data_IF_615076465996
#
_entry.id   IF_615076465996
#
_cell.length_a   1.000
_cell.length_b   1.000
_cell.length_c   1.000
_cell.angle_alpha   90.00
_cell.angle_beta   90.00
_cell.angle_gamma   90.00
#
_symmetry.space_group_name_H-M   'P 1'
#
loop_
_entity.id
_entity.type
_entity.pdbx_description
1 polymer ?
#
# COMPACT_ATOMS: atom_id res chain seq x y z
N UNK A 1 60.30 -38.40 -55.24
CA UNK A 1 58.89 -38.90 -55.85
C UNK A 1 58.16 -37.82 -56.27
N UNK A 2 58.06 -37.45 -57.64
CA UNK A 2 56.48 -36.92 -58.22
C UNK A 2 56.40 -35.03 -57.63
N UNK A 3 56.53 -34.20 -58.17
CA UNK A 3 55.42 -33.36 -58.57
C UNK A 3 54.38 -32.34 -58.04
N UNK A 4 54.31 -31.39 -58.12
CA UNK A 4 53.26 -30.39 -57.49
C UNK A 4 52.29 -30.35 -58.62
N UNK A 5 50.42 -30.57 -57.79
CA UNK A 5 49.92 -30.48 -58.74
C UNK A 5 49.23 -29.31 -58.12
N UNK A 6 48.82 -28.46 -59.17
CA UNK A 6 48.02 -27.08 -59.12
C UNK A 6 46.78 -27.22 -58.81
N UNK A 7 45.99 -26.73 -57.85
CA UNK A 7 44.32 -26.81 -57.16
C UNK A 7 44.42 -24.99 -57.48
N UNK A 8 43.42 -24.76 -58.79
CA UNK A 8 42.77 -23.56 -58.95
C UNK A 8 41.51 -23.17 -57.57
N UNK A 9 41.93 -22.09 -57.02
CA UNK A 9 40.80 -21.90 -55.75
C UNK A 9 39.83 -20.25 -56.91
N UNK A 10 38.53 -20.79 -57.40
CA UNK A 10 37.99 -20.09 -57.91
C UNK A 10 36.38 -19.51 -56.31
N UNK A 11 37.03 -18.26 -55.86
CA UNK A 11 36.51 -17.75 -54.94
C UNK A 11 35.33 -16.96 -55.39
N UNK A 12 34.18 -17.46 -55.25
CA UNK A 12 32.96 -16.93 -55.94
C UNK A 12 32.15 -16.47 -54.30
N UNK A 13 32.39 -14.93 -55.24
CA UNK A 13 31.77 -13.74 -53.99
C UNK A 13 30.08 -13.70 -54.56
N UNK A 14 29.52 -13.94 -53.76
CA UNK A 14 28.27 -13.88 -53.53
C UNK A 14 27.57 -12.51 -52.73
N UNK A 15 27.00 -11.46 -53.79
CA UNK A 15 26.63 -10.82 -52.84
C UNK A 15 25.22 -10.54 -52.31
N UNK A 16 24.59 -10.99 -50.97
CA UNK A 16 23.24 -10.50 -50.76
C UNK A 16 23.19 -9.41 -50.72
N UNK A 17 22.22 -8.89 -51.62
CA UNK A 17 21.38 -7.76 -50.91
C UNK A 17 20.65 -8.17 -50.39
N UNK A 18 20.45 -8.04 -48.91
CA UNK A 18 19.05 -7.67 -47.75
C UNK A 18 18.43 -6.54 -47.86
N UNK A 19 17.56 -6.43 -48.72
CA UNK A 19 16.11 -5.73 -48.28
C UNK A 19 15.79 -5.66 -47.28
N UNK A 20 16.43 -4.23 -46.46
CA UNK A 20 15.80 -4.36 -44.80
C UNK A 20 14.51 -4.35 -45.30
N UNK A 21 13.51 -4.92 -44.23
CA UNK A 21 12.04 -4.83 -44.11
C UNK A 21 12.10 -3.76 -43.55
N UNK A 22 11.06 -2.71 -43.68
CA UNK A 22 10.58 -1.26 -43.29
C UNK A 22 10.79 -1.47 -41.74
N UNK A 23 11.91 -1.22 -40.71
CA UNK A 23 11.21 -0.92 -39.33
C UNK A 23 10.26 -0.36 -38.99
N UNK A 24 9.32 -0.74 -38.38
CA UNK A 24 7.91 0.18 -37.27
C UNK A 24 8.56 1.89 -37.31
N UNK A 25 7.53 2.28 -37.53
CA UNK A 25 7.82 3.40 -37.32
C UNK A 25 8.41 3.79 -36.24
N UNK A 26 9.69 4.85 -35.86
CA UNK A 26 9.70 5.25 -34.14
C UNK A 26 8.67 5.20 -33.49
N UNK A 27 8.67 4.77 -32.44
CA UNK A 27 7.82 4.78 -31.47
C UNK A 27 8.44 6.43 -31.26
N UNK A 28 7.35 7.30 -31.16
CA UNK A 28 7.41 8.72 -30.58
C UNK A 28 7.16 8.72 -28.88
N UNK A 29 8.29 8.69 -28.04
CA UNK A 29 8.68 8.46 -26.49
C UNK A 29 7.80 9.65 -26.52
N UNK A 30 7.80 10.83 -26.66
CA UNK A 30 7.30 12.41 -26.34
C UNK A 30 5.98 12.67 -26.24
N UNK A 31 5.16 11.83 -27.74
CA UNK A 31 4.13 11.97 -27.58
C UNK A 31 3.68 10.91 -26.75
N UNK A 32 3.66 9.93 -26.09
CA UNK A 32 3.41 8.76 -25.53
C UNK A 32 3.75 9.06 -24.08
N UNK A 33 4.83 9.50 -23.84
CA UNK A 33 5.09 10.16 -22.25
C UNK A 33 5.43 11.73 -22.24
N UNK A 34 4.54 12.36 -22.62
CA UNK A 34 4.67 14.18 -22.51
C UNK A 34 5.10 14.18 -21.08
N UNK A 35 6.39 15.10 -21.30
CA UNK A 35 6.97 15.69 -19.99
C UNK A 35 5.97 16.62 -19.85
N UNK A 36 5.50 16.71 -18.58
CA UNK A 36 5.19 17.75 -17.91
C UNK A 36 6.06 18.98 -17.58
N UNK A 37 5.49 20.11 -18.16
CA UNK A 37 6.50 21.39 -17.59
C UNK A 37 6.98 21.42 -15.70
N UNK A 38 8.36 21.41 -15.58
CA UNK A 38 8.64 20.86 -14.06
C UNK A 38 8.09 22.20 -13.57
N UNK A 39 7.17 21.56 -12.32
CA UNK A 39 7.60 22.70 -10.94
C UNK A 39 8.18 22.94 -10.78
N UNK A 40 8.79 24.68 -10.43
CA UNK A 40 10.02 24.67 -9.50
C UNK A 40 9.86 23.38 -8.31
N UNK A 41 11.17 22.69 -7.98
CA UNK A 41 11.63 21.92 -6.91
C UNK A 41 11.71 22.54 -5.53
N UNK A 42 10.77 22.37 -4.84
CA UNK A 42 10.47 23.46 -3.67
C UNK A 42 12.11 23.45 -2.70
N UNK A 43 12.61 22.29 -3.08
CA UNK A 43 13.89 21.86 -2.08
C UNK A 43 15.08 21.00 -3.23
N UNK A 44 16.25 21.31 -3.10
CA UNK A 44 17.41 20.58 -3.56
C UNK A 44 18.14 19.99 -2.70
N UNK A 45 18.27 18.48 -2.02
CA UNK A 45 19.42 18.17 -1.14
C UNK A 45 20.54 17.91 -1.85
N UNK A 46 21.45 18.99 -1.73
CA UNK A 46 22.67 18.74 -1.66
C UNK A 46 24.04 17.43 -1.85
N UNK A 47 24.35 16.84 -3.08
CA UNK A 47 24.80 15.49 -3.22
C UNK A 47 23.64 14.36 -3.82
N UNK A 48 22.31 15.07 -3.69
CA UNK A 48 21.60 14.34 -4.17
C UNK A 48 21.88 13.66 -5.59
N UNK A 49 22.18 14.12 -6.29
CA UNK A 49 22.84 13.83 -8.24
C UNK A 49 24.18 12.82 -7.62
N UNK A 50 24.91 12.58 -6.92
CA UNK A 50 25.77 12.12 -6.60
C UNK A 50 25.50 10.39 -6.09
N UNK A 51 26.81 9.56 -6.20
CA UNK A 51 26.39 8.41 -6.43
C UNK A 51 26.58 8.24 -4.90
N UNK A 52 27.56 8.51 -4.09
CA UNK A 52 27.84 8.65 -2.85
C UNK A 52 26.84 8.88 -1.84
N UNK A 53 25.90 9.89 -2.36
CA UNK A 53 24.98 10.23 -1.77
C UNK A 53 23.86 8.74 -1.86
N UNK A 54 23.32 8.47 -2.82
CA UNK A 54 22.61 7.53 -2.23
C UNK A 54 23.37 6.32 -1.85
N UNK A 55 24.79 5.94 -1.98
CA UNK A 55 25.47 4.81 -1.17
C UNK A 55 25.46 4.84 0.27
N UNK A 56 25.21 6.14 0.74
CA UNK A 56 25.57 6.80 2.33
C UNK A 56 24.43 6.33 2.89
N UNK A 57 23.45 6.98 2.32
CA UNK A 57 21.70 6.46 2.80
C UNK A 57 21.40 5.18 3.07
N UNK A 58 21.83 4.52 1.84
CA UNK A 58 21.53 3.14 2.04
C UNK A 58 22.28 2.43 2.86
N UNK A 59 23.58 2.24 3.16
CA UNK A 59 24.05 2.17 3.99
C UNK A 59 23.72 2.34 5.52
N UNK A 60 23.36 3.44 6.07
CA UNK A 60 22.50 4.19 6.96
C UNK A 60 21.33 3.63 7.15
N UNK A 61 20.33 3.36 6.64
CA UNK A 61 19.58 2.48 6.86
C UNK A 61 19.78 1.22 6.97
N UNK A 62 20.82 0.36 6.10
CA UNK A 62 21.17 -1.25 6.81
C UNK A 62 21.47 -1.01 8.34
N UNK A 63 22.38 -0.51 9.02
CA UNK A 63 23.09 -0.13 10.23
C UNK A 63 21.60 -0.09 11.09
N UNK A 64 21.01 0.94 10.96
CA UNK A 64 19.68 1.46 11.48
C UNK A 64 18.85 -0.09 11.60
N UNK A 65 18.51 -0.98 10.69
CA UNK A 65 17.57 -2.10 10.84
C UNK A 65 18.53 -3.18 11.50
N UNK A 66 20.01 -2.96 11.25
CA UNK A 66 20.83 -4.56 12.26
C UNK A 66 20.79 -3.93 13.33
N UNK A 67 20.53 -2.49 13.97
CA UNK A 67 20.54 -2.07 15.16
C UNK A 67 19.39 -2.26 16.14
N UNK A 68 18.11 -2.28 15.49
CA UNK A 68 17.00 -2.08 15.92
C UNK A 68 16.26 -3.83 16.88
N UNK A 69 16.41 -3.34 17.86
CA UNK A 69 15.84 -4.08 19.03
C UNK A 69 14.37 -4.89 19.04
N UNK A 70 13.71 -5.54 19.06
CA UNK A 70 12.43 -5.89 19.10
C UNK A 70 12.06 -5.93 20.80
N UNK A 71 10.95 -5.08 20.61
CA UNK A 71 10.54 -5.24 21.89
C UNK A 71 9.35 -6.17 21.92
N UNK A 72 10.08 -6.96 23.13
CA UNK A 72 8.87 -8.36 23.09
C UNK A 72 7.89 -7.84 24.35
N UNK A 73 7.90 -7.09 25.18
CA UNK A 73 7.39 -6.47 26.20
C UNK A 73 5.70 -6.51 26.14
N UNK A 74 4.93 -6.58 27.04
CA UNK A 74 3.74 -6.69 26.73
C UNK A 74 2.99 -5.33 26.77
N UNK A 75 2.23 -5.11 25.70
CA UNK A 75 1.88 -4.01 25.68
C UNK A 75 0.84 -3.27 26.94
N UNK A 76 0.95 -2.38 27.14
CA UNK A 76 -0.10 -1.59 28.26
C UNK A 76 -1.17 -0.99 27.58
N UNK A 77 -0.92 -0.26 26.77
CA UNK A 77 -1.27 0.46 25.78
C UNK A 77 -1.35 0.29 24.31
N UNK A 78 -2.67 0.42 23.55
CA UNK A 78 -2.57 0.36 22.27
C UNK A 78 -3.59 1.50 21.39
N UNK A 79 -2.92 2.28 21.11
CA UNK A 79 -3.24 3.30 20.18
C UNK A 79 -3.25 2.91 18.82
N UNK A 80 -4.64 3.06 17.96
CA UNK A 80 -4.69 2.71 16.39
C UNK A 80 -5.35 4.44 15.77
N UNK A 81 -3.86 4.61 14.88
CA UNK A 81 -4.37 5.81 13.89
C UNK A 81 -5.23 5.17 12.76
N UNK A 82 -6.24 5.35 12.14
CA UNK A 82 -6.88 5.40 11.01
C UNK A 82 -6.98 6.12 10.66
N UNK A 83 -6.64 6.12 8.84
CA UNK A 83 -6.60 6.98 7.93
C UNK A 83 -8.28 6.83 7.05
N UNK A 84 -9.64 7.23 7.62
CA UNK A 84 -10.39 6.69 6.39
C UNK A 84 -10.20 7.39 5.21
N UNK A 85 -9.96 6.37 3.86
CA UNK A 85 -9.95 6.26 2.46
C UNK A 85 -8.20 6.78 2.27
N UNK A 86 -7.00 6.46 3.30
CA UNK A 86 -5.70 7.00 3.31
C UNK A 86 -4.94 5.86 2.31
N UNK A 87 -5.13 5.73 0.91
CA UNK A 87 -4.51 4.59 0.38
C UNK A 87 -2.75 5.20 -0.17
N UNK A 88 -2.33 4.32 -0.82
CA UNK A 88 -0.88 4.26 -0.91
C UNK A 88 -0.47 5.80 -1.61
N UNK A 89 -1.36 6.15 -2.48
CA UNK A 89 -1.47 7.32 -3.37
C UNK A 89 -1.48 8.26 -3.13
N UNK A 90 -2.71 8.35 -2.02
CA UNK A 90 -2.97 9.39 -0.88
C UNK A 90 -1.61 9.58 0.10
N UNK A 91 -1.07 9.10 0.50
CA UNK A 91 -0.01 9.17 1.41
C UNK A 91 1.41 9.46 0.40
N UNK A 92 1.48 9.06 -0.98
CA UNK A 92 2.55 9.91 -1.65
C UNK A 92 2.23 11.43 -2.11
N UNK A 93 0.76 11.77 -2.54
CA UNK A 93 0.67 12.63 -2.90
C UNK A 93 0.75 13.72 -1.27
N UNK A 94 0.41 12.80 -0.16
CA UNK A 94 0.37 13.64 1.22
C UNK A 94 2.11 14.31 1.29
N UNK A 95 2.91 14.02 0.91
CA UNK A 95 4.45 13.94 0.63
C UNK A 95 4.43 15.17 0.15
N UNK A 96 4.15 14.84 -1.08
CA UNK A 96 4.21 15.67 -1.88
C UNK A 96 3.75 16.95 -1.91
N UNK A 97 2.51 16.88 -1.07
CA UNK A 97 2.03 18.11 -0.65
C UNK A 97 2.79 19.17 0.91
N UNK A 98 3.90 18.43 1.71
CA UNK A 98 4.19 18.87 2.74
C UNK A 98 5.51 19.17 2.57
N UNK A 99 6.20 18.26 1.48
CA UNK A 99 7.83 19.29 1.33
C UNK A 99 8.58 18.29 0.47
N UNK A 100 7.83 17.88 -0.85
CA UNK A 100 8.00 17.11 -1.56
C UNK A 100 8.87 15.36 -1.48
N UNK A 101 8.63 14.54 -2.30
CA UNK A 101 8.88 13.28 -1.68
C UNK A 101 10.02 12.56 -1.36
N UNK A 102 11.10 13.73 -0.51
CA UNK A 102 12.03 13.17 0.17
C UNK A 102 11.50 12.79 1.20
N UNK A 103 10.50 13.91 1.92
CA UNK A 103 10.43 13.92 3.24
C UNK A 103 9.31 12.70 3.75
N UNK A 104 9.43 12.11 4.97
CA UNK A 104 8.87 11.22 5.42
C UNK A 104 7.91 11.72 6.09
N UNK A 105 5.99 11.27 6.45
CA UNK A 105 5.57 11.31 7.63
C UNK A 105 5.72 10.41 8.13
N UNK A 106 4.81 11.29 9.52
CA UNK A 106 5.81 10.47 11.02
C UNK A 106 5.60 9.11 11.29
N UNK A 107 4.32 8.69 10.73
CA UNK A 107 4.39 7.37 10.80
C UNK A 107 5.18 6.18 9.77
N UNK A 108 5.83 6.78 9.09
CA UNK A 108 7.01 6.16 8.17
C UNK A 108 8.51 6.07 8.34
N UNK A 109 8.28 6.42 9.83
CA UNK A 109 9.41 5.98 10.29
C UNK A 109 9.36 4.91 11.62
N UNK A 110 8.21 4.65 11.46
CA UNK A 110 7.79 3.22 12.28
C UNK A 110 8.47 2.37 11.64
N UNK A 111 8.97 0.99 12.64
CA UNK A 111 10.18 0.12 11.97
C UNK A 111 9.40 -0.84 11.09
N UNK A 112 7.74 -1.12 11.05
CA UNK A 112 7.30 -2.18 10.44
C UNK A 112 6.11 -1.17 9.59
N UNK A 113 6.38 -2.47 8.73
CA UNK A 113 5.12 -1.45 7.44
C UNK A 113 4.76 -3.17 6.81
N UNK A 114 3.27 -3.27 7.36
CA UNK A 114 2.16 -4.36 6.12
C UNK A 114 1.62 -3.91 5.12
N UNK A 115 1.27 -4.85 4.16
CA UNK A 115 -0.25 -4.59 3.05
C UNK A 115 -1.50 -5.34 4.07
N UNK A 116 -2.64 -4.75 3.71
CA UNK A 116 -3.48 -5.51 4.29
C UNK A 116 -4.30 -5.32 3.25
N UNK A 117 -4.78 -6.39 2.77
CA UNK A 117 -6.06 -7.40 2.06
C UNK A 117 -7.90 -6.67 2.80
N UNK A 118 -8.13 -5.63 2.25
CA UNK A 118 -9.14 -4.74 2.25
C UNK A 118 -10.67 -5.39 2.03
N UNK A 119 -11.14 -6.17 1.16
CA UNK A 119 -12.18 -6.70 0.66
C UNK A 119 -13.04 -7.23 1.94
N UNK A 120 -14.72 -6.88 1.54
CA UNK A 120 -15.42 -7.51 2.70
C UNK A 120 -16.20 -8.61 2.06
N UNK A 121 -17.16 -9.36 2.96
CA UNK A 121 -16.85 -11.00 2.45
C UNK A 121 -18.11 -11.40 1.38
N UNK A 122 -18.70 -10.06 0.67
CA UNK A 122 -19.77 -9.91 -0.14
C UNK A 122 -19.49 -9.08 -1.06
N UNK A 123 -18.48 -8.20 -1.08
CA UNK A 123 -18.07 -6.99 -2.11
C UNK A 123 -16.38 -6.87 -2.35
N UNK A 124 -15.53 -6.89 -3.65
CA UNK A 124 -14.30 -5.98 -3.45
C UNK A 124 -13.78 -5.20 -3.09
N UNK A 125 -14.32 -4.16 -3.74
CA UNK A 125 -14.79 -2.87 -2.73
C UNK A 125 -15.65 -2.85 -2.00
N UNK A 126 -14.80 -2.23 -0.38
CA UNK A 126 -15.25 -2.41 0.64
C UNK A 126 -15.89 -1.11 0.99
N UNK A 127 -16.36 -0.98 1.90
CA UNK A 127 -16.70 0.64 2.49
C UNK A 127 -16.26 0.76 4.07
N UNK A 128 -16.41 1.38 4.70
CA UNK A 128 -16.03 2.10 5.99
C UNK A 128 -16.66 1.03 7.38
N UNK A 129 -17.96 0.54 7.16
CA UNK A 129 -18.51 -0.16 8.15
C UNK A 129 -17.86 -1.36 8.07
N UNK A 130 -17.93 -2.13 6.95
CA UNK A 130 -17.26 -3.73 7.13
C UNK A 130 -15.75 -3.91 7.64
N UNK A 131 -14.95 -2.80 6.97
CA UNK A 131 -13.76 -2.45 7.36
C UNK A 131 -13.56 -2.39 8.88
N UNK A 132 -14.39 -1.54 9.26
CA UNK A 132 -14.02 -1.18 10.92
C UNK A 132 -14.37 -2.43 12.08
N UNK A 133 -15.77 -3.24 11.41
CA UNK A 133 -15.40 -4.57 11.67
C UNK A 133 -14.13 -5.55 11.34
N UNK A 134 -14.06 -5.54 10.32
CA UNK A 134 -12.21 -6.33 10.66
C UNK A 134 -11.58 -5.79 10.81
N UNK A 135 -11.14 -4.72 11.25
CA UNK A 135 -10.00 -4.07 11.80
C UNK A 135 -9.84 -3.82 13.36
N UNK A 136 -11.51 -3.61 13.91
CA UNK A 136 -11.61 -3.76 15.51
C UNK A 136 -12.27 -4.90 16.07
N UNK A 137 -12.88 -5.29 15.14
CA UNK A 137 -13.25 -7.11 16.04
C UNK A 137 -12.26 -7.96 15.45
N UNK A 138 -11.84 -7.85 14.37
CA UNK A 138 -11.02 -9.30 13.32
C UNK A 138 -11.68 -10.15 13.22
N UNK A 139 -12.96 -9.70 12.44
CA UNK A 139 -14.15 -10.54 11.69
C UNK A 139 -14.48 -9.76 10.42
N UNK A 140 -14.64 -10.21 9.47
CA UNK A 140 -14.80 -10.02 8.37
C UNK A 140 -16.32 -9.70 8.14
N UNK A 141 -16.67 -8.75 7.69
CA UNK A 141 -18.45 -8.58 7.98
C UNK A 141 -18.57 -7.92 6.21
N UNK A 142 -20.37 -7.95 6.39
CA UNK A 142 -20.76 -7.82 4.76
C UNK A 142 -20.89 -5.89 4.71
N UNK A 143 -20.81 -5.42 3.42
CA UNK A 143 -20.87 -4.25 3.19
C UNK A 143 -21.75 -3.16 3.85
N UNK A 144 -21.28 -2.07 4.34
CA UNK A 144 -22.76 -1.70 5.40
C UNK A 144 -23.09 -1.83 6.82
N UNK A 145 -22.27 -2.97 7.11
CA UNK A 145 -22.42 -4.05 8.73
C UNK A 145 -21.54 -3.13 9.52
N UNK A 146 -22.24 -3.13 10.77
CA UNK A 146 -21.05 -2.80 11.37
C UNK A 146 -21.30 -3.69 12.86
N UNK A 147 -19.57 -4.48 13.31
CA UNK A 147 -19.81 -5.00 14.76
C UNK A 147 -20.68 -6.57 14.62
N UNK A 148 -21.23 -6.93 13.56
CA UNK A 148 -21.90 -8.59 13.27
C UNK A 148 -21.16 -9.16 11.95
N UNK A 149 -21.41 -10.93 12.15
CA UNK A 149 -20.90 -11.19 11.21
C UNK A 149 -21.57 -11.31 10.00
N UNK A 150 -21.18 -11.87 8.95
CA UNK A 150 -21.17 -11.94 7.78
C UNK A 150 -22.72 -12.83 7.29
N UNK A 151 -23.39 -13.40 8.39
CA UNK A 151 -24.90 -13.54 8.26
C UNK A 151 -25.45 -12.98 8.21
N UNK A 152 -25.26 -11.94 8.79
CA UNK A 152 -26.10 -10.70 9.30
C UNK A 152 -26.34 -9.87 7.65
N UNK A 153 -27.29 -9.89 7.10
CA UNK A 153 -27.41 -9.18 5.56
C UNK A 153 -28.05 -7.60 5.83
N UNK A 154 -27.23 -6.95 4.94
CA UNK A 154 -27.33 -5.05 5.05
C UNK A 154 -29.16 -5.04 5.19
N UNK A 155 -29.59 -4.34 6.28
CA UNK A 155 -31.14 -3.53 6.64
C UNK A 155 -31.70 -5.22 7.37
N UNK A 156 -31.09 -5.97 7.61
CA UNK A 156 -31.69 -7.22 8.00
C UNK A 156 -31.51 -6.67 9.97
N UNK A 157 -32.66 -6.45 10.17
CA UNK A 157 -32.76 -5.89 11.90
C UNK A 157 -32.85 -6.60 12.07
N UNK A 158 -33.50 -7.43 11.65
CA UNK A 158 -33.80 -9.68 13.29
C UNK A 158 -32.71 -9.86 12.87
N UNK A 159 -32.00 -10.53 12.69
CA UNK A 159 -30.53 -11.06 12.12
C UNK A 159 -29.51 -9.98 12.86
N UNK A 160 -29.45 -8.63 12.87
CA UNK A 160 -28.97 -8.00 14.07
C UNK A 160 -28.95 -8.00 15.66
N UNK A 161 -30.65 -8.37 15.85
CA UNK A 161 -30.76 -8.56 17.24
C UNK A 161 -30.41 -9.73 17.91
N UNK A 162 -29.83 -10.80 17.15
CA UNK A 162 -29.19 -11.74 17.58
C UNK A 162 -28.00 -11.81 18.21
N UNK A 163 -27.75 -11.34 19.50
CA UNK A 163 -26.30 -11.65 20.20
C UNK A 163 -25.62 -12.20 19.62
N UNK A 164 -25.89 -13.74 19.07
CA UNK A 164 -24.64 -14.88 18.05
C UNK A 164 -24.05 -14.33 16.58
N UNK A 165 -24.66 -13.10 16.14
CA UNK A 165 -24.05 -12.34 15.11
C UNK A 165 -23.12 -11.07 15.81
N UNK A 166 -22.78 -11.01 17.01
CA UNK A 166 -22.16 -9.57 17.56
C UNK A 166 -20.47 -10.19 17.19
N UNK A 167 -19.98 -9.30 16.97
CA UNK A 167 -18.74 -9.40 16.92
C UNK A 167 -17.91 -8.44 17.99
N UNK A 168 -17.11 -8.79 19.04
CA UNK A 168 -16.82 -7.46 20.01
C UNK A 168 -15.67 -7.10 19.63
N UNK A 169 -15.33 -5.54 19.33
CA UNK A 169 -14.30 -4.69 19.16
C UNK A 169 -12.59 -4.97 20.61
N UNK A 170 -11.63 -5.30 20.04
CA UNK A 170 -10.97 -4.46 20.89
C UNK A 170 -11.15 -3.24 21.92
N UNK A 171 -12.21 -2.27 21.77
CA UNK A 171 -11.93 -1.44 22.63
C UNK A 171 -13.11 -1.99 23.87
N UNK A 172 -14.15 -3.52 23.38
CA UNK A 172 -14.45 -3.94 24.35
C UNK A 172 -13.83 -5.40 25.34
N UNK A 173 -12.76 -5.50 24.29
CA UNK A 173 -12.14 -6.71 24.83
C UNK A 173 -11.03 -6.18 26.40
N UNK A 174 -10.09 -4.18 25.96
CA UNK A 174 -10.40 -3.30 26.92
C UNK A 174 -10.90 -2.96 27.97
N UNK A 175 -12.36 -3.16 27.76
CA UNK A 175 -13.06 -2.97 29.35
C UNK A 175 -12.90 -4.00 29.34
N UNK A 176 -13.40 -5.20 28.89
CA UNK A 176 -13.57 -6.09 30.05
C UNK A 176 -12.79 -6.88 30.77
N UNK A 177 -11.23 -6.12 30.33
CA UNK A 177 -10.00 -6.70 31.15
C UNK A 177 -9.58 -5.28 31.51
N UNK A 178 -10.48 -4.22 32.57
CA UNK A 178 -10.57 -3.66 32.92
C UNK A 178 -9.33 -1.96 32.68
N UNK A 179 -9.24 -2.10 31.46
CA UNK A 179 -8.82 -1.08 31.01
C UNK A 179 -9.81 0.06 30.38
N UNK A 180 -9.04 1.54 30.09
CA UNK A 180 -10.05 2.27 29.59
C UNK A 180 -9.81 2.27 27.92
N UNK A 181 -10.98 2.90 27.19
CA UNK A 181 -11.32 2.42 25.75
C UNK A 181 -11.66 3.91 25.52
N UNK A 182 -11.02 4.65 24.42
CA UNK A 182 -11.81 5.76 24.03
C UNK A 182 -11.45 5.96 22.74
N UNK A 183 -12.25 6.64 21.51
CA UNK A 183 -12.63 6.78 20.40
C UNK A 183 -12.47 8.06 20.24
N UNK A 184 -10.91 8.66 19.32
CA UNK A 184 -11.12 10.43 18.50
C UNK A 184 -11.37 10.30 17.44
N UNK A 185 -11.87 11.55 16.60
CA UNK A 185 -12.69 11.40 15.32
C UNK A 185 -12.75 12.60 14.86
N UNK A 186 -12.51 12.96 13.37
CA UNK A 186 -13.20 14.54 12.94
C UNK A 186 -14.31 13.56 12.63
N UNK A 187 -15.03 12.78 12.29
CA UNK A 187 -16.11 12.51 11.56
C UNK A 187 -17.38 12.79 12.86
N UNK A 188 -18.30 12.37 12.45
CA UNK A 188 -19.38 12.16 13.70
C UNK A 188 -19.00 11.27 14.31
N UNK A 189 -19.60 11.40 15.86
CA UNK A 189 -19.15 10.18 16.46
C UNK A 189 -20.10 8.64 15.72
N UNK A 190 -20.87 8.43 15.60
CA UNK A 190 -22.00 7.34 14.36
C UNK A 190 -21.39 7.11 13.20
N UNK A 191 -20.30 8.09 12.70
CA UNK A 191 -19.78 7.09 11.43
C UNK A 191 -19.35 6.21 11.70
N UNK A 192 -19.65 4.73 10.45
CA UNK A 192 -19.01 3.86 10.38
C UNK A 192 -17.47 3.67 11.19
N UNK A 193 -16.62 4.18 11.13
CA UNK A 193 -15.36 3.85 11.52
C UNK A 193 -15.45 3.89 12.99
N UNK A 194 -16.00 5.08 13.87
CA UNK A 194 -15.61 4.70 15.23
C UNK A 194 -16.97 4.07 15.45
N UNK A 195 -18.09 3.85 14.78
CA UNK A 195 -19.33 3.35 15.24
C UNK A 195 -18.83 1.39 15.50
N UNK A 196 -17.74 1.06 14.65
CA UNK A 196 -16.93 -0.16 15.18
C UNK A 196 -16.10 -0.56 16.34
N UNK A 197 -15.92 0.44 17.03
CA UNK A 197 -15.77 0.34 18.25
C UNK A 197 -16.98 -0.11 19.57
N UNK A 198 -17.79 0.27 19.15
CA UNK A 198 -19.32 -0.15 19.92
C UNK A 198 -20.51 -0.28 19.69
N UNK A 199 -21.05 -0.02 18.19
CA UNK A 199 -22.09 -0.83 17.80
C UNK A 199 -22.21 -1.71 17.54
N UNK A 200 -23.21 -2.61 17.00
CA UNK A 200 -23.56 -3.59 16.47
C UNK A 200 -24.88 -3.31 15.31
N UNK A 201 -24.63 -3.27 14.43
CA UNK A 201 -25.77 -2.68 13.13
C UNK A 201 -26.02 -3.17 11.82
N UNK A 202 -27.05 -3.53 11.13
CA UNK A 202 -26.97 -4.14 9.94
C UNK A 202 -27.01 -2.92 8.62
N UNK A 203 -27.34 -1.89 9.24
CA UNK A 203 -26.76 -0.98 8.39
C UNK A 203 -26.40 0.36 9.37
N UNK A 204 -25.43 1.28 8.03
CA UNK A 204 -24.25 2.34 8.92
C UNK A 204 -24.82 3.61 8.81
#
# INVERSE_FOLDING_TARGET
MLSPKFWFGLTLLTIVSGAAVPGKAPVDEERMHPHLPSSPRLRSIAGEDTQEYWHSAGKKLIREKLEYVRNTNKAKNIILFLGDGMGLATLAAARSYIGDEELKLSFEEFPFTGLSKTYSVDKIVPDSACTSTSYLCGVKANYGTIGVNAHVKRGDCLAMADEKNHVFSLGKWAMDAGKAAGLVTTTRVTHASPSGVYAHVADR
#
